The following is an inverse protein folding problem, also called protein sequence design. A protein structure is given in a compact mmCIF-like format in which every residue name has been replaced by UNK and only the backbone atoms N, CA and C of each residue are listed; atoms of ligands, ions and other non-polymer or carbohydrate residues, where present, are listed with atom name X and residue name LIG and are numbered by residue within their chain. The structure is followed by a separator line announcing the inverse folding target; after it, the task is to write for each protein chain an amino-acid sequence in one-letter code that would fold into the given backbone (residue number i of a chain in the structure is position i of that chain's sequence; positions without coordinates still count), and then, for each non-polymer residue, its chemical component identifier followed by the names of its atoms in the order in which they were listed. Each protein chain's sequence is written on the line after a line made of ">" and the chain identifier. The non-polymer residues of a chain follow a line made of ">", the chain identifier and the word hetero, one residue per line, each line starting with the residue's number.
data_IF_925309361653
#
_entry.id   IF_925309361653
#
_cell.length_a   1.000
_cell.length_b   1.000
_cell.length_c   1.000
_cell.angle_alpha   90.00
_cell.angle_beta   90.00
_cell.angle_gamma   90.00
#
_symmetry.space_group_name_H-M   'P 1'
#
loop_
_entity.id
_entity.type
_entity.pdbx_description
1 polymer ?
2 non-polymer ?
3 non-polymer ?
4 non-polymer ?
5 non-polymer ?
6 non-polymer ?
7 water ?
#
# COMPACT_ATOMS: atom_id res chain seq x y z
N UNK A 7 15.46 15.23 -9.17
CA UNK A 7 14.15 15.21 -9.89
C UNK A 7 13.26 14.09 -9.30
N UNK A 8 12.18 14.49 -8.66
CA UNK A 8 11.36 13.54 -7.90
C UNK A 8 10.72 12.47 -8.83
N UNK A 9 10.69 11.24 -8.34
CA UNK A 9 10.07 10.09 -9.03
C UNK A 9 8.57 10.02 -8.77
N UNK A 10 7.81 10.40 -9.77
CA UNK A 10 6.35 10.53 -9.68
C UNK A 10 5.68 9.60 -10.70
N UNK A 11 4.72 8.82 -10.22
CA UNK A 11 3.91 7.97 -11.06
C UNK A 11 2.44 8.36 -10.94
N UNK A 12 1.77 8.38 -12.08
CA UNK A 12 0.37 8.75 -12.18
C UNK A 12 -0.40 7.74 -13.03
N UNK A 13 -1.58 7.40 -12.54
CA UNK A 13 -2.47 6.45 -13.18
C UNK A 13 -3.89 6.96 -13.10
N UNK A 14 -4.61 6.91 -14.20
CA UNK A 14 -6.06 7.05 -14.23
C UNK A 14 -6.62 5.82 -14.86
N UNK A 15 -7.60 5.23 -14.18
CA UNK A 15 -8.21 4.02 -14.64
C UNK A 15 -9.69 4.00 -14.38
N UNK A 16 -10.47 3.76 -15.42
CA UNK A 16 -11.91 3.70 -15.31
C UNK A 16 -12.40 2.34 -15.78
N UNK A 17 -13.34 1.78 -15.01
CA UNK A 17 -14.11 0.60 -15.38
C UNK A 17 -15.60 0.89 -15.25
N UNK A 18 -16.45 -0.09 -15.59
CA UNK A 18 -17.91 0.10 -15.36
C UNK A 18 -18.23 0.25 -13.89
N UNK A 19 -17.35 -0.30 -13.05
CA UNK A 19 -17.54 -0.36 -11.59
C UNK A 19 -16.94 0.82 -10.79
N UNK A 20 -15.82 1.36 -11.26
CA UNK A 20 -14.99 2.29 -10.48
C UNK A 20 -14.29 3.31 -11.38
N UNK A 21 -13.92 4.42 -10.78
CA UNK A 21 -13.10 5.42 -11.42
C UNK A 21 -11.99 5.83 -10.44
N UNK A 22 -10.73 5.66 -10.84
CA UNK A 22 -9.61 5.84 -9.94
C UNK A 22 -8.54 6.72 -10.55
N UNK A 23 -8.02 7.64 -9.74
CA UNK A 23 -6.85 8.44 -10.07
C UNK A 23 -5.83 8.35 -8.94
N UNK A 24 -4.58 8.04 -9.27
CA UNK A 24 -3.49 7.94 -8.29
C UNK A 24 -2.30 8.75 -8.77
N UNK A 25 -1.68 9.48 -7.85
CA UNK A 25 -0.36 10.07 -8.09
C UNK A 25 0.50 9.83 -6.86
N UNK A 26 1.65 9.22 -7.07
CA UNK A 26 2.56 8.95 -5.96
C UNK A 26 3.94 9.51 -6.26
N UNK A 27 4.50 10.21 -5.27
CA UNK A 27 5.89 10.70 -5.31
C UNK A 27 6.71 9.86 -4.35
N UNK A 28 7.64 9.09 -4.89
CA UNK A 28 8.52 8.25 -4.07
C UNK A 28 9.48 9.07 -3.20
N UNK A 29 9.75 10.31 -3.64
CA UNK A 29 10.68 11.22 -2.99
C UNK A 29 9.91 12.34 -2.29
N UNK A 30 8.83 11.98 -1.61
CA UNK A 30 7.95 12.93 -1.02
C UNK A 30 8.29 13.38 0.38
N UNK A 31 7.30 14.04 0.97
CA UNK A 31 7.35 14.56 2.32
C UNK A 31 6.24 14.06 3.21
N UNK A 32 5.58 13.00 2.77
CA UNK A 32 4.48 12.45 3.54
C UNK A 32 3.14 13.15 3.36
N UNK A 33 2.96 13.82 2.22
CA UNK A 33 1.72 14.56 1.94
C UNK A 33 0.64 13.51 1.67
N UNK A 34 -0.40 13.54 2.47
CA UNK A 34 -1.50 12.63 2.40
C UNK A 34 -2.76 13.28 1.84
N UNK A 35 -3.26 12.75 0.75
CA UNK A 35 -4.38 13.31 0.03
C UNK A 35 -5.24 12.23 -0.63
N UNK A 36 -5.88 11.41 0.20
CA UNK A 36 -6.53 10.18 -0.26
C UNK A 36 -8.01 10.18 0.07
N UNK A 37 -8.84 10.03 -0.96
CA UNK A 37 -10.28 9.93 -0.82
C UNK A 37 -10.82 8.89 -1.77
N UNK A 38 -11.07 7.71 -1.22
CA UNK A 38 -11.44 6.52 -1.99
C UNK A 38 -12.89 6.16 -1.93
N UNK A 39 -13.65 6.81 -1.07
CA UNK A 39 -15.00 6.39 -0.73
C UNK A 39 -15.05 5.29 0.34
N UNK A 40 -13.89 4.88 0.85
CA UNK A 40 -13.77 3.86 1.88
C UNK A 40 -12.95 4.51 3.00
N UNK A 41 -13.62 5.03 4.05
CA UNK A 41 -12.89 5.81 5.06
C UNK A 41 -11.73 5.08 5.72
N UNK A 42 -11.89 3.79 6.02
CA UNK A 42 -10.81 3.08 6.68
C UNK A 42 -9.59 2.96 5.73
N UNK A 43 -9.84 2.69 4.45
CA UNK A 43 -8.77 2.66 3.47
C UNK A 43 -8.08 4.03 3.38
N UNK A 44 -8.86 5.11 3.39
CA UNK A 44 -8.24 6.44 3.43
C UNK A 44 -7.26 6.56 4.60
N UNK A 45 -7.71 6.09 5.76
CA UNK A 45 -6.86 6.18 6.96
C UNK A 45 -5.57 5.37 6.76
N UNK A 46 -5.67 4.20 6.17
CA UNK A 46 -4.47 3.40 5.90
C UNK A 46 -3.55 4.04 4.87
N UNK A 47 -4.13 4.65 3.84
CA UNK A 47 -3.31 5.34 2.83
C UNK A 47 -2.61 6.55 3.43
N UNK A 48 -3.25 7.20 4.40
CA UNK A 48 -2.59 8.28 5.16
C UNK A 48 -1.36 7.75 5.90
N UNK A 49 -1.46 6.55 6.43
CA UNK A 49 -0.32 5.93 7.12
C UNK A 49 0.80 5.64 6.14
N UNK A 50 0.43 5.16 4.97
CA UNK A 50 1.38 4.86 3.92
C UNK A 50 2.21 6.14 3.62
N UNK A 51 1.51 7.26 3.46
CA UNK A 51 2.19 8.52 3.19
C UNK A 51 3.09 8.96 4.35
N UNK A 52 2.52 8.98 5.54
CA UNK A 52 3.24 9.55 6.71
C UNK A 52 4.42 8.68 7.15
N UNK A 53 4.26 7.38 7.12
CA UNK A 53 5.34 6.47 7.54
C UNK A 53 6.34 6.16 6.43
N UNK A 54 5.91 6.29 5.18
CA UNK A 54 6.80 6.04 4.06
C UNK A 54 7.45 7.27 3.49
N UNK A 55 6.96 8.45 3.88
CA UNK A 55 7.35 9.74 3.30
C UNK A 55 7.13 9.76 1.80
N UNK A 56 6.08 9.10 1.38
CA UNK A 56 5.55 9.23 0.02
C UNK A 56 4.56 10.38 0.03
N UNK A 57 4.44 11.07 -1.09
CA UNK A 57 3.25 11.90 -1.31
C UNK A 57 2.24 11.05 -2.05
N UNK A 58 1.05 10.94 -1.49
CA UNK A 58 0.01 10.04 -1.97
C UNK A 58 -1.24 10.84 -2.23
N UNK A 59 -1.62 10.86 -3.51
CA UNK A 59 -2.85 11.49 -3.93
C UNK A 59 -3.70 10.41 -4.58
N UNK A 60 -4.87 10.17 -4.02
CA UNK A 60 -5.78 9.15 -4.53
C UNK A 60 -7.18 9.74 -4.56
N UNK A 61 -7.88 9.50 -5.67
CA UNK A 61 -9.31 9.75 -5.73
C UNK A 61 -9.93 8.53 -6.34
N UNK A 62 -11.01 8.06 -5.72
CA UNK A 62 -11.76 6.97 -6.27
C UNK A 62 -13.24 7.15 -5.98
N UNK A 63 -14.04 6.69 -6.92
CA UNK A 63 -15.46 6.49 -6.76
C UNK A 63 -15.79 5.12 -7.29
N UNK A 64 -16.88 4.57 -6.82
CA UNK A 64 -17.30 3.27 -7.28
C UNK A 64 -18.54 2.77 -6.62
N UNK A 65 -18.79 1.51 -6.88
CA UNK A 65 -20.05 0.82 -6.57
C UNK A 65 -20.13 0.28 -5.15
N UNK A 66 -19.86 1.17 -4.20
CA UNK A 66 -19.79 0.79 -2.80
C UNK A 66 -21.16 0.33 -2.21
N UNK A 67 -22.25 0.61 -2.92
CA UNK A 67 -23.56 0.06 -2.53
C UNK A 67 -23.64 -1.46 -2.72
N UNK A 68 -22.82 -2.00 -3.59
CA UNK A 68 -22.68 -3.44 -3.72
C UNK A 68 -21.79 -3.98 -2.62
N UNK A 69 -20.59 -3.43 -2.53
CA UNK A 69 -19.70 -3.56 -1.38
C UNK A 69 -18.44 -2.79 -1.72
N UNK A 70 -17.52 -2.72 -0.80
CA UNK A 70 -16.30 -1.94 -1.02
C UNK A 70 -15.30 -2.66 -1.92
N UNK A 71 -15.56 -3.91 -2.27
CA UNK A 71 -14.59 -4.77 -2.93
C UNK A 71 -14.03 -4.19 -4.23
N UNK A 72 -14.91 -3.81 -5.17
CA UNK A 72 -14.36 -3.39 -6.46
C UNK A 72 -13.51 -2.11 -6.31
N UNK A 73 -13.99 -1.17 -5.52
CA UNK A 73 -13.22 0.05 -5.24
C UNK A 73 -11.87 -0.27 -4.63
N UNK A 74 -11.88 -1.10 -3.59
CA UNK A 74 -10.65 -1.44 -2.90
C UNK A 74 -9.63 -2.06 -3.86
N UNK A 75 -10.13 -2.98 -4.68
CA UNK A 75 -9.29 -3.65 -5.66
C UNK A 75 -8.72 -2.71 -6.70
N UNK A 76 -9.59 -1.86 -7.26
CA UNK A 76 -9.16 -0.99 -8.34
C UNK A 76 -8.20 0.11 -7.83
N UNK A 77 -8.39 0.55 -6.61
CA UNK A 77 -7.44 1.47 -5.99
C UNK A 77 -6.07 0.82 -5.85
N UNK A 78 -6.06 -0.40 -5.34
CA UNK A 78 -4.82 -1.14 -5.16
C UNK A 78 -4.10 -1.39 -6.49
N UNK A 79 -4.86 -1.81 -7.50
CA UNK A 79 -4.26 -2.05 -8.81
C UNK A 79 -3.60 -0.78 -9.31
N UNK A 80 -4.31 0.34 -9.24
CA UNK A 80 -3.77 1.60 -9.72
C UNK A 80 -2.56 2.06 -8.93
N UNK A 81 -2.56 1.85 -7.60
CA UNK A 81 -1.39 2.20 -6.81
C UNK A 81 -0.19 1.36 -7.25
N UNK A 82 -0.41 0.08 -7.47
CA UNK A 82 0.70 -0.77 -7.92
C UNK A 82 1.30 -0.28 -9.23
N UNK A 83 0.42 0.10 -10.17
CA UNK A 83 0.89 0.61 -11.45
C UNK A 83 1.64 1.94 -11.26
N UNK A 84 1.12 2.81 -10.41
CA UNK A 84 1.77 4.09 -10.16
C UNK A 84 3.16 3.93 -9.58
N UNK A 85 3.29 2.96 -8.68
CA UNK A 85 4.59 2.64 -8.08
C UNK A 85 5.55 2.18 -9.16
N UNK A 86 5.09 1.26 -10.00
CA UNK A 86 5.90 0.76 -11.12
C UNK A 86 6.39 1.90 -12.01
N UNK A 87 5.45 2.76 -12.38
CA UNK A 87 5.79 3.92 -13.23
C UNK A 87 6.82 4.83 -12.55
N UNK A 88 6.58 5.13 -11.28
CA UNK A 88 7.47 6.01 -10.54
C UNK A 88 8.87 5.48 -10.43
N UNK A 89 8.99 4.18 -10.26
CA UNK A 89 10.30 3.55 -10.09
C UNK A 89 11.19 3.67 -11.33
N UNK A 90 10.56 3.79 -12.49
CA UNK A 90 11.28 3.95 -13.74
C UNK A 90 12.25 2.80 -13.94
N UNK A 91 13.50 3.14 -14.30
CA UNK A 91 14.51 2.12 -14.54
C UNK A 91 15.09 1.46 -13.28
N UNK A 92 14.67 1.91 -12.09
CA UNK A 92 15.05 1.27 -10.81
C UNK A 92 16.57 1.26 -10.56
N UNK A 93 17.26 2.24 -11.12
CA UNK A 93 18.70 2.24 -10.97
C UNK A 93 19.11 2.87 -9.66
N UNK A 94 20.03 2.20 -8.98
CA UNK A 94 20.68 2.79 -7.80
C UNK A 94 19.88 2.75 -6.51
N UNK A 95 18.77 2.01 -6.48
CA UNK A 95 17.93 1.91 -5.28
C UNK A 95 18.30 0.72 -4.41
N UNK A 96 17.86 0.76 -3.17
CA UNK A 96 18.12 -0.37 -2.26
C UNK A 96 17.46 -1.67 -2.74
N UNK A 97 16.26 -1.55 -3.31
CA UNK A 97 15.49 -2.65 -3.94
C UNK A 97 14.74 -3.52 -2.90
N UNK A 98 15.42 -3.86 -1.82
CA UNK A 98 14.89 -4.63 -0.71
C UNK A 98 14.53 -3.75 0.47
N UNK A 99 13.43 -4.10 1.13
CA UNK A 99 13.02 -3.51 2.36
C UNK A 99 12.60 -4.51 3.40
N UNK A 100 12.84 -4.23 4.66
CA UNK A 100 12.56 -5.18 5.77
C UNK A 100 12.30 -4.34 6.98
N UNK A 101 11.09 -4.37 7.52
CA UNK A 101 10.77 -3.66 8.74
C UNK A 101 9.67 -4.35 9.51
N UNK A 102 9.79 -4.32 10.84
CA UNK A 102 8.80 -4.82 11.75
C UNK A 102 8.33 -3.69 12.65
N UNK A 103 7.04 -3.38 12.58
CA UNK A 103 6.46 -2.29 13.34
C UNK A 103 5.38 -2.75 14.29
N UNK A 104 5.37 -2.19 15.52
CA UNK A 104 4.25 -2.43 16.43
C UNK A 104 3.19 -1.37 16.30
N UNK A 105 2.01 -1.71 16.81
CA UNK A 105 1.01 -0.73 17.19
C UNK A 105 0.39 -1.37 18.44
N UNK A 106 0.82 -0.88 19.60
CA UNK A 106 0.45 -1.45 20.89
C UNK A 106 0.77 -2.96 20.86
N UNK A 107 -0.23 -3.82 21.09
CA UNK A 107 -0.01 -5.26 21.19
C UNK A 107 0.25 -5.91 19.84
N UNK A 108 -0.08 -5.23 18.76
CA UNK A 108 0.15 -5.79 17.41
C UNK A 108 1.59 -5.59 16.96
N UNK A 109 2.10 -6.57 16.21
CA UNK A 109 3.47 -6.52 15.74
C UNK A 109 3.50 -7.21 14.38
N UNK A 110 3.87 -6.46 13.33
CA UNK A 110 3.78 -6.97 11.95
C UNK A 110 5.12 -6.78 11.26
N UNK A 111 5.61 -7.87 10.68
CA UNK A 111 6.83 -7.89 9.88
C UNK A 111 6.46 -7.83 8.41
N UNK A 112 7.08 -6.88 7.70
CA UNK A 112 7.02 -6.81 6.24
C UNK A 112 8.42 -6.89 5.63
N UNK A 113 8.59 -7.78 4.68
CA UNK A 113 9.77 -7.86 3.87
C UNK A 113 9.34 -7.80 2.42
N UNK A 114 10.03 -7.01 1.60
CA UNK A 114 9.70 -6.91 0.20
C UNK A 114 10.94 -6.73 -0.67
N UNK A 115 10.76 -7.11 -1.93
CA UNK A 115 11.78 -6.99 -2.97
C UNK A 115 11.07 -6.43 -4.19
N UNK A 116 11.58 -5.31 -4.69
CA UNK A 116 11.11 -4.71 -5.94
C UNK A 116 11.73 -5.46 -7.11
N UNK A 117 11.24 -6.68 -7.30
CA UNK A 117 11.87 -7.71 -8.12
C UNK A 117 11.39 -7.78 -9.57
N UNK A 118 10.20 -7.26 -9.82
CA UNK A 118 9.51 -7.50 -11.07
C UNK A 118 8.71 -8.77 -11.16
N UNK A 119 8.66 -9.55 -10.08
CA UNK A 119 7.91 -10.81 -10.06
C UNK A 119 6.87 -10.70 -8.93
N UNK A 120 5.57 -10.69 -9.28
CA UNK A 120 4.57 -10.54 -8.21
C UNK A 120 4.47 -11.77 -7.33
N UNK A 121 4.44 -11.56 -6.02
CA UNK A 121 4.19 -12.64 -5.06
C UNK A 121 3.73 -11.99 -3.77
N UNK A 122 2.64 -12.49 -3.18
CA UNK A 122 2.23 -12.10 -1.83
C UNK A 122 2.26 -13.34 -0.92
N UNK A 123 3.03 -13.22 0.16
CA UNK A 123 2.93 -14.13 1.29
C UNK A 123 2.23 -13.37 2.40
N UNK A 124 1.15 -13.89 2.93
CA UNK A 124 0.30 -13.15 3.87
C UNK A 124 -0.30 -14.10 4.86
N UNK A 125 -0.13 -13.84 6.14
CA UNK A 125 -0.70 -14.72 7.17
C UNK A 125 -1.49 -14.00 8.25
N UNK A 126 -1.95 -12.77 7.97
CA UNK A 126 -2.72 -12.04 8.97
C UNK A 126 -3.96 -12.86 9.33
N UNK A 127 -4.31 -12.82 10.61
CA UNK A 127 -5.55 -13.40 11.13
C UNK A 127 -6.24 -12.28 11.88
N UNK A 128 -7.13 -11.62 11.17
CA UNK A 128 -7.81 -10.43 11.67
C UNK A 128 -9.08 -10.95 12.38
N UNK A 129 -9.25 -10.74 13.69
CA UNK A 129 -10.25 -11.52 14.40
C UNK A 129 -11.67 -11.00 14.31
N UNK A 130 -11.91 -9.87 13.66
CA UNK A 130 -13.26 -9.36 13.45
C UNK A 130 -13.49 -9.14 11.97
N UNK A 131 -14.77 -9.17 11.58
CA UNK A 131 -15.16 -9.07 10.18
C UNK A 131 -15.24 -7.67 9.63
N UNK A 132 -15.49 -6.70 10.47
CA UNK A 132 -15.65 -5.28 10.09
C UNK A 132 -14.88 -4.39 11.06
N UNK A 133 -14.05 -3.52 10.48
CA UNK A 133 -13.43 -2.41 11.21
C UNK A 133 -14.13 -1.18 10.71
N UNK A 134 -14.92 -0.57 11.57
CA UNK A 134 -15.88 0.40 11.09
C UNK A 134 -16.82 -0.28 10.12
N UNK A 135 -16.90 0.23 8.90
CA UNK A 135 -17.67 -0.41 7.84
C UNK A 135 -16.80 -1.20 6.85
N UNK A 136 -15.50 -1.29 7.14
CA UNK A 136 -14.54 -1.93 6.23
C UNK A 136 -14.42 -3.44 6.49
N UNK A 137 -14.70 -4.21 5.43
CA UNK A 137 -14.61 -5.65 5.43
C UNK A 137 -13.14 -6.07 5.52
N UNK A 138 -12.76 -6.75 6.59
CA UNK A 138 -11.37 -7.04 6.82
C UNK A 138 -10.77 -8.07 5.85
N UNK A 139 -11.60 -8.79 5.07
CA UNK A 139 -11.03 -9.60 3.97
C UNK A 139 -10.35 -8.74 2.93
N UNK A 140 -10.72 -7.46 2.87
CA UNK A 140 -10.22 -6.60 1.81
C UNK A 140 -8.77 -6.20 2.00
N UNK A 141 -8.21 -6.40 3.18
CA UNK A 141 -6.82 -6.07 3.42
C UNK A 141 -5.92 -6.95 2.57
N UNK A 142 -6.16 -8.28 2.60
CA UNK A 142 -5.37 -9.18 1.78
C UNK A 142 -5.49 -8.82 0.31
N UNK A 143 -6.72 -8.54 -0.12
CA UNK A 143 -6.95 -8.24 -1.53
C UNK A 143 -6.24 -6.95 -1.98
N UNK A 144 -6.18 -5.97 -1.09
CA UNK A 144 -5.47 -4.72 -1.35
C UNK A 144 -4.02 -5.04 -1.66
N UNK A 145 -3.37 -5.79 -0.78
CA UNK A 145 -1.96 -6.08 -1.00
C UNK A 145 -1.73 -7.00 -2.20
N UNK A 146 -2.63 -7.97 -2.42
CA UNK A 146 -2.47 -8.85 -3.56
C UNK A 146 -2.55 -8.09 -4.88
N UNK A 147 -3.52 -7.21 -5.01
CA UNK A 147 -3.71 -6.45 -6.21
C UNK A 147 -2.55 -5.47 -6.45
N UNK A 148 -2.09 -4.85 -5.39
CA UNK A 148 -0.93 -3.96 -5.47
C UNK A 148 0.31 -4.69 -5.96
N UNK A 149 0.56 -5.86 -5.39
CA UNK A 149 1.68 -6.69 -5.79
C UNK A 149 1.57 -7.06 -7.27
N UNK A 150 0.39 -7.41 -7.71
CA UNK A 150 0.20 -7.91 -9.04
C UNK A 150 0.54 -6.87 -10.11
N UNK A 151 0.19 -5.60 -9.91
CA UNK A 151 0.53 -4.60 -10.91
C UNK A 151 1.89 -3.94 -10.71
N UNK A 152 2.40 -3.92 -9.50
CA UNK A 152 3.72 -3.38 -9.24
C UNK A 152 4.82 -4.35 -9.57
N UNK A 153 4.52 -5.64 -9.57
CA UNK A 153 5.57 -6.65 -9.72
C UNK A 153 6.51 -6.70 -8.52
N UNK A 154 5.92 -6.75 -7.35
CA UNK A 154 6.61 -6.76 -6.08
C UNK A 154 6.56 -8.15 -5.44
N UNK A 155 7.64 -8.56 -4.80
CA UNK A 155 7.65 -9.71 -3.89
C UNK A 155 7.38 -9.13 -2.50
N UNK A 156 6.30 -9.57 -1.85
CA UNK A 156 5.87 -8.99 -0.58
C UNK A 156 5.48 -10.10 0.39
N UNK A 157 6.09 -10.07 1.56
CA UNK A 157 5.74 -10.96 2.65
C UNK A 157 5.26 -10.13 3.84
N UNK A 158 4.09 -10.50 4.36
CA UNK A 158 3.46 -9.87 5.53
C UNK A 158 3.22 -10.96 6.57
N UNK A 159 3.81 -10.77 7.75
CA UNK A 159 3.77 -11.77 8.80
C UNK A 159 3.25 -11.16 10.10
N UNK A 160 2.20 -11.72 10.64
CA UNK A 160 1.61 -11.29 11.93
C UNK A 160 2.38 -11.99 13.03
N UNK A 161 3.13 -11.21 13.81
CA UNK A 161 3.90 -11.73 14.94
C UNK A 161 3.12 -11.66 16.25
N UNK A 162 2.21 -10.70 16.35
CA UNK A 162 1.34 -10.53 17.53
C UNK A 162 0.21 -9.63 17.11
N UNK A 163 -0.84 -9.63 17.92
CA UNK A 163 -1.94 -8.71 17.72
C UNK A 163 -3.26 -9.30 18.08
N UNK A 164 -4.17 -8.44 18.53
CA UNK A 164 -5.53 -8.83 18.90
C UNK A 164 -6.58 -7.85 18.33
N UNK A 165 -6.35 -6.57 18.41
CA UNK A 165 -7.27 -5.56 17.93
C UNK A 165 -7.12 -5.43 16.42
N UNK A 166 -8.22 -5.59 15.69
CA UNK A 166 -8.19 -5.59 14.24
C UNK A 166 -7.62 -4.33 13.66
N UNK A 167 -8.03 -3.16 14.17
CA UNK A 167 -7.52 -1.89 13.68
C UNK A 167 -6.01 -1.81 13.93
N UNK A 168 -5.56 -2.24 15.09
CA UNK A 168 -4.13 -2.27 15.36
C UNK A 168 -3.36 -3.16 14.38
N UNK A 169 -3.88 -4.36 14.14
CA UNK A 169 -3.22 -5.31 13.24
C UNK A 169 -3.07 -4.71 11.85
N UNK A 170 -4.17 -4.15 11.32
CA UNK A 170 -4.16 -3.63 9.96
C UNK A 170 -3.27 -2.38 9.87
N UNK A 171 -3.38 -1.49 10.84
CA UNK A 171 -2.61 -0.26 10.82
C UNK A 171 -1.12 -0.53 10.97
N UNK A 172 -0.75 -1.44 11.86
CA UNK A 172 0.65 -1.83 12.01
C UNK A 172 1.19 -2.40 10.69
N UNK A 173 0.35 -3.16 9.96
CA UNK A 173 0.75 -3.69 8.66
C UNK A 173 1.10 -2.55 7.73
N UNK A 174 0.24 -1.54 7.64
CA UNK A 174 0.52 -0.41 6.76
C UNK A 174 1.75 0.38 7.21
N UNK A 175 1.98 0.53 8.49
CA UNK A 175 3.17 1.20 8.98
C UNK A 175 4.43 0.45 8.54
N UNK A 176 4.43 -0.86 8.76
CA UNK A 176 5.59 -1.70 8.44
C UNK A 176 5.82 -1.71 6.95
N UNK A 177 4.73 -1.88 6.18
CA UNK A 177 4.83 -1.85 4.72
C UNK A 177 5.40 -0.53 4.23
N UNK A 178 4.89 0.57 4.77
CA UNK A 178 5.35 1.90 4.34
C UNK A 178 6.83 2.07 4.60
N UNK A 179 7.29 1.65 5.76
CA UNK A 179 8.70 1.79 6.13
C UNK A 179 9.58 0.87 5.29
N UNK A 180 9.13 -0.35 5.05
CA UNK A 180 9.87 -1.25 4.18
C UNK A 180 9.93 -0.74 2.75
N UNK A 181 8.83 -0.17 2.26
CA UNK A 181 8.80 0.36 0.89
C UNK A 181 9.67 1.62 0.77
N UNK A 182 9.64 2.48 1.79
CA UNK A 182 10.57 3.61 1.83
C UNK A 182 12.01 3.14 1.69
N UNK A 183 12.39 2.15 2.47
CA UNK A 183 13.75 1.60 2.41
C UNK A 183 14.06 1.10 1.01
N UNK A 184 13.18 0.32 0.42
CA UNK A 184 13.44 -0.29 -0.86
C UNK A 184 13.57 0.72 -1.99
N UNK A 185 12.76 1.78 -1.91
CA UNK A 185 12.73 2.80 -2.98
C UNK A 185 13.82 3.84 -2.84
N UNK A 186 14.43 4.00 -1.69
CA UNK A 186 15.47 4.97 -1.46
C UNK A 186 16.74 4.58 -2.17
N UNK A 187 17.59 5.58 -2.41
CA UNK A 187 18.91 5.41 -2.98
C UNK A 187 19.79 4.56 -2.10
N UNK A 188 20.51 3.63 -2.71
CA UNK A 188 21.57 2.91 -2.03
C UNK A 188 22.80 3.82 -2.16
N UNK A 189 23.40 4.28 -1.04
CA UNK A 189 24.48 5.26 -1.17
C UNK A 189 25.77 4.73 -1.83
N UNK A 190 25.88 3.41 -1.95
CA UNK A 190 27.04 2.79 -2.61
C UNK A 190 26.73 2.33 -4.05
N UNK A 191 25.53 2.65 -4.54
CA UNK A 191 25.11 2.32 -5.91
C UNK A 191 24.88 3.57 -6.76
#
# INVERSE_FOLDING_TARGET
>A
MASPIESARIGEVKRETKETNVSVKINLDGHGVSDSSTGIPFLDHMLDQLASHGLFDVHVRATGDTHIDDHHTNEDVALAIGTALLKALGERKGINRFGDFTAPLDEALIHVSLDLSGRPYLGYNLEIPTQRVGTYDTQLVEHFFQSLVNTSGMTLHIRQLAGKNSHHIIEATFKAFARALRQATESDPRRGGTIPSSKGVLSRS
#
